data_IF_804614759760
#
_entry.id   IF_804614759760
#
_cell.length_a   1.000
_cell.length_b   1.000
_cell.length_c   1.000
_cell.angle_alpha   90.00
_cell.angle_beta   90.00
_cell.angle_gamma   90.00
#
_symmetry.space_group_name_H-M   'P 1'
#
loop_
_entity.id
_entity.type
_entity.pdbx_description
1 polymer ?
#
# COMPACT_ATOMS: atom_id res chain seq x y z
N UNK A 1 -9.03 15.37 -26.99
CA UNK A 1 -8.80 14.24 -26.63
C UNK A 1 -8.52 14.23 -25.65
N UNK A 2 -8.46 14.23 -24.23
CA UNK A 2 -8.09 14.25 -23.04
C UNK A 2 -7.73 12.32 -22.88
N UNK A 3 -6.30 12.44 -22.67
CA UNK A 3 -6.00 10.62 -22.92
C UNK A 3 -6.60 10.34 -21.78
N UNK A 4 -7.55 9.15 -21.84
CA UNK A 4 -8.46 8.24 -20.56
C UNK A 4 -7.35 7.34 -20.04
N UNK A 5 -5.81 7.42 -19.92
CA UNK A 5 -4.94 6.94 -19.34
C UNK A 5 -5.01 7.38 -18.35
N UNK A 6 -4.47 6.57 -17.43
CA UNK A 6 -4.09 6.98 -15.93
C UNK A 6 -3.15 7.54 -15.57
N UNK A 7 -2.58 9.00 -15.47
CA UNK A 7 -1.36 9.02 -15.27
C UNK A 7 -1.28 10.34 -13.96
N UNK A 8 0.20 10.34 -14.14
CA UNK A 8 0.66 11.13 -12.79
C UNK A 8 0.09 12.53 -12.69
N UNK A 9 0.33 13.29 -14.55
CA UNK A 9 -0.31 14.47 -14.84
C UNK A 9 -1.98 14.39 -14.27
N UNK A 10 -2.71 13.23 -14.85
CA UNK A 10 -4.08 13.30 -14.12
C UNK A 10 -4.23 13.27 -13.23
N UNK A 11 -3.37 12.72 -12.31
CA UNK A 11 -3.55 12.57 -10.50
C UNK A 11 -3.49 14.08 -9.67
N UNK A 12 -2.05 14.71 -10.39
CA UNK A 12 -2.11 15.52 -9.97
C UNK A 12 -2.95 17.33 -10.32
N UNK A 13 -4.33 17.06 -11.89
CA UNK A 13 -4.73 17.76 -12.33
C UNK A 13 -6.32 17.74 -11.74
N UNK A 14 -6.62 16.81 -10.41
CA UNK A 14 -8.18 16.80 -9.91
C UNK A 14 -8.49 17.73 -8.67
N UNK A 15 -9.22 18.21 -8.68
CA UNK A 15 -9.43 19.33 -7.73
C UNK A 15 -10.79 18.86 -6.78
N UNK A 16 -11.46 17.82 -6.94
CA UNK A 16 -12.14 17.06 -6.14
C UNK A 16 -12.05 15.45 -5.31
N UNK A 17 -12.39 15.71 -4.44
CA UNK A 17 -12.22 13.87 -2.95
C UNK A 17 -13.16 13.19 -4.13
N UNK A 18 -14.10 13.16 -4.75
CA UNK A 18 -15.03 11.82 -5.26
C UNK A 18 -13.68 11.71 -6.62
N UNK A 19 -13.17 12.71 -7.41
CA UNK A 19 -12.31 12.40 -8.10
C UNK A 19 -11.27 11.63 -8.13
N UNK A 20 -10.48 11.86 -7.25
CA UNK A 20 -9.54 11.11 -6.32
C UNK A 20 -9.65 9.98 -6.19
N UNK A 21 -10.59 10.01 -5.71
CA UNK A 21 -11.53 8.20 -4.88
C UNK A 21 -11.83 7.20 -6.65
N UNK A 22 -12.06 7.98 -7.63
CA UNK A 22 -12.56 7.33 -8.46
C UNK A 22 -11.17 7.15 -9.51
N UNK A 23 -10.06 7.48 -9.81
CA UNK A 23 -9.12 7.99 -10.49
C UNK A 23 -8.48 6.71 -9.53
N UNK A 24 -7.84 6.94 -7.88
CA UNK A 24 -7.23 5.76 -7.26
C UNK A 24 -7.77 4.58 -7.58
N UNK A 25 -8.77 4.24 -7.10
CA UNK A 25 -9.71 2.99 -7.58
C UNK A 25 -9.22 2.35 -8.28
N UNK A 26 -9.67 3.06 -9.32
CA UNK A 26 -9.17 2.39 -11.26
C UNK A 26 -7.75 2.05 -11.50
N UNK A 27 -7.21 3.33 -10.77
CA UNK A 27 -5.43 2.98 -11.46
C UNK A 27 -4.98 2.15 -10.25
N UNK A 28 -5.44 1.92 -8.84
CA UNK A 28 -4.68 1.01 -7.97
C UNK A 28 -4.73 -0.51 -8.99
N UNK A 29 -5.86 -1.37 -9.19
CA UNK A 29 -6.06 -2.26 -9.93
C UNK A 29 -4.66 -2.58 -10.70
N UNK A 30 -4.51 -1.69 -11.69
CA UNK A 30 -3.82 -2.05 -12.86
C UNK A 30 -1.87 -1.30 -12.25
N UNK A 31 -1.71 -0.70 -11.49
CA UNK A 31 -0.83 -0.16 -10.74
C UNK A 31 -0.02 -1.48 -10.17
N UNK A 32 -0.90 -2.15 -9.30
CA UNK A 32 -0.35 -3.29 -8.18
C UNK A 32 0.31 -4.17 -8.96
N UNK A 33 0.22 -4.74 -10.17
CA UNK A 33 1.02 -5.64 -10.61
C UNK A 33 2.48 -5.36 -11.79
N UNK A 34 1.39 -4.76 -12.16
CA UNK A 34 2.78 -4.31 -13.68
C UNK A 34 3.88 -3.07 -13.05
N UNK A 35 3.35 -1.84 -12.12
CA UNK A 35 4.43 -0.81 -11.98
C UNK A 35 4.93 -1.96 -10.43
N UNK A 36 4.42 -2.54 -9.57
CA UNK A 36 5.02 -2.82 -8.53
C UNK A 36 6.49 -3.80 -9.14
N UNK A 37 6.41 -4.54 -9.93
CA UNK A 37 7.09 -5.59 -10.67
C UNK A 37 8.03 -4.62 -11.84
N UNK A 38 7.77 -3.76 -12.47
CA UNK A 38 8.19 -2.87 -13.53
C UNK A 38 9.15 -1.87 -12.77
N UNK A 39 8.80 -1.47 -11.81
CA UNK A 39 9.43 -0.09 -11.11
C UNK A 39 10.43 -0.47 -10.05
N UNK A 40 10.67 -1.58 -9.75
CA UNK A 40 10.86 -2.68 -8.84
C UNK A 40 10.95 -1.93 -7.34
N UNK A 41 9.64 -1.86 -7.34
CA UNK A 41 9.14 -1.19 -5.87
C UNK A 41 9.38 -1.72 -4.45
N UNK A 42 10.58 -1.51 -4.09
CA UNK A 42 11.41 -1.52 -2.92
C UNK A 42 10.98 -1.08 -1.51
N UNK A 43 10.15 0.02 -1.90
CA UNK A 43 9.71 0.99 -1.24
C UNK A 43 8.69 0.56 0.60
N UNK A 44 8.18 -1.09 0.35
CA UNK A 44 7.80 -1.70 1.13
C UNK A 44 9.12 -2.08 2.08
N UNK A 45 10.02 -2.66 1.35
CA UNK A 45 11.25 -3.42 2.04
C UNK A 45 12.38 -2.85 2.18
N UNK A 46 12.49 -1.63 2.00
CA UNK A 46 13.43 -0.13 2.79
C UNK A 46 12.60 0.12 3.89
N UNK A 47 11.48 0.50 3.58
CA UNK A 47 10.67 0.69 5.07
C UNK A 47 10.63 -0.16 5.91
N UNK A 48 10.74 -1.14 5.90
CA UNK A 48 10.29 -2.27 6.87
C UNK A 48 12.05 -3.01 7.48
N UNK A 49 12.91 -2.49 6.70
CA UNK A 49 14.58 -2.91 7.21
C UNK A 49 14.34 -1.03 7.89
N UNK A 50 14.35 -0.15 7.31
CA UNK A 50 14.77 0.79 8.47
C UNK A 50 14.03 0.58 9.49
N UNK A 51 12.64 0.59 9.92
CA UNK A 51 11.94 0.31 10.73
C UNK A 51 12.08 -0.82 11.63
N UNK A 52 12.67 -2.24 11.62
CA UNK A 52 13.58 -2.80 11.97
C UNK A 52 14.67 -2.42 12.62
N UNK A 53 15.65 -2.19 11.69
CA UNK A 53 16.78 -1.32 12.24
C UNK A 53 17.05 -0.47 13.34
N UNK A 54 15.74 0.58 13.69
CA UNK A 54 15.30 1.51 14.22
C UNK A 54 14.75 1.19 15.48
N UNK A 55 14.91 -0.21 15.91
CA UNK A 55 14.25 -0.80 17.21
C UNK A 55 12.67 -1.17 16.86
N UNK A 56 11.86 -0.80 15.89
CA UNK A 56 10.79 -1.18 15.61
C UNK A 56 10.27 -2.64 16.33
N UNK A 57 9.58 -2.43 17.05
CA UNK A 57 8.80 -3.87 17.94
C UNK A 57 6.94 -3.93 17.54
N UNK A 58 6.83 -4.90 17.89
CA UNK A 58 5.45 -5.73 18.22
C UNK A 58 5.40 -4.77 19.49
N UNK A 59 3.79 -4.95 19.60
CA UNK A 59 2.59 -4.48 18.74
C UNK A 59 2.69 -3.68 17.44
N UNK A 60 2.44 -4.01 16.06
CA UNK A 60 2.17 -2.82 15.05
C UNK A 60 0.64 -2.71 14.50
N UNK A 61 0.83 -1.60 14.31
CA UNK A 61 -0.38 -1.11 13.03
C UNK A 61 -0.20 -0.59 12.16
N UNK A 62 -0.30 -1.23 11.03
CA UNK A 62 0.06 -0.33 9.29
C UNK A 62 -1.32 0.21 9.13
N UNK A 63 -1.15 1.40 9.42
CA UNK A 63 -2.22 2.13 8.59
C UNK A 63 -2.18 2.67 7.49
N UNK A 64 -3.20 2.94 6.76
CA UNK A 64 -2.86 2.78 5.11
C UNK A 64 -2.18 1.78 4.28
N UNK A 65 -2.59 0.66 4.67
CA UNK A 65 -1.68 -0.33 4.05
C UNK A 65 -1.60 -1.06 2.92
N UNK A 66 -2.83 -0.39 2.06
CA UNK A 66 -3.06 -0.66 0.90
C UNK A 66 -2.96 -2.30 0.08
N UNK A 67 -1.88 -1.95 -0.27
CA UNK A 67 -1.44 -3.55 -0.83
C UNK A 67 -0.95 -4.77 -0.46
N UNK A 68 -0.70 -3.98 1.39
CA UNK A 68 -0.24 -4.83 2.08
C UNK A 68 1.05 -5.30 1.88
N UNK A 69 2.03 -4.66 1.31
CA UNK A 69 3.14 -5.39 0.95
C UNK A 69 4.45 -5.27 2.47
N UNK A 70 3.98 -3.60 2.82
CA UNK A 70 5.08 -3.46 3.84
C UNK A 70 4.23 -4.35 5.47
N UNK A 71 3.31 -4.88 5.60
CA UNK A 71 3.10 -5.57 6.74
C UNK A 71 3.46 -7.20 6.20
N UNK A 72 3.58 -7.12 5.00
CA UNK A 72 4.32 -9.15 4.16
C UNK A 72 6.29 -9.00 5.00
N UNK A 73 5.88 -7.62 4.77
CA UNK A 73 7.76 -7.43 5.03
C UNK A 73 7.96 -7.60 6.09
N UNK A 74 7.03 -6.90 7.13
CA UNK A 74 7.37 -7.24 8.59
C UNK A 74 6.91 -8.47 9.14
N UNK A 75 5.84 -9.37 8.49
CA UNK A 75 5.35 -10.26 9.36
C UNK A 75 6.37 -11.29 9.82
N UNK A 76 7.52 -11.70 9.42
CA UNK A 76 8.55 -12.47 9.29
C UNK A 76 9.10 -11.97 10.76
N UNK A 77 9.12 -11.05 11.16
CA UNK A 77 10.00 -10.18 12.08
C UNK A 77 9.20 -9.62 13.64
N UNK A 78 8.08 -9.13 13.20
CA UNK A 78 7.25 -8.63 14.15
C UNK A 78 5.57 -9.57 14.49
N UNK A 79 5.43 -9.92 15.17
CA UNK A 79 4.01 -10.67 15.82
C UNK A 79 3.91 -9.88 17.39
N UNK A 80 2.49 -9.33 17.55
CA UNK A 80 1.18 -9.21 16.46
C UNK A 80 1.91 -7.70 15.13
N UNK A 81 0.62 -8.09 14.56
CA UNK A 81 1.14 -7.08 13.24
C UNK A 81 -0.26 -7.03 12.75
N UNK A 82 -1.24 -5.79 12.84
CA UNK A 82 -2.64 -5.75 12.31
C UNK A 82 -2.38 -4.36 11.09
N UNK A 83 -3.36 -4.68 10.26
CA UNK A 83 -3.26 -3.29 8.44
C UNK A 83 -4.98 -3.06 8.81
N UNK A 84 -4.84 -1.60 8.38
CA UNK A 84 -6.42 -1.55 8.00
C UNK A 84 -5.56 -0.41 6.77
N UNK A 85 -6.83 -0.11 5.87
CA UNK A 85 -7.01 0.32 4.95
C UNK A 85 -8.28 1.15 4.56
N UNK A 86 -8.71 1.97 4.21
CA UNK A 86 -9.93 3.06 3.76
C UNK A 86 -10.22 2.09 2.27
N UNK A 87 -9.65 1.79 1.61
CA UNK A 87 -10.14 1.38 0.38
C UNK A 87 -10.89 -0.24 0.32
N UNK A 88 -11.54 -0.23 -0.28
CA UNK A 88 -12.56 -1.23 0.01
C UNK A 88 -12.27 -2.99 -0.21
N UNK A 89 -10.80 -3.28 -0.73
CA UNK A 89 -10.15 -4.39 -1.32
C UNK A 89 -9.48 -5.14 -0.71
N UNK A 90 -8.71 -4.54 0.39
CA UNK A 90 -7.77 -4.90 0.75
C UNK A 90 -7.56 -5.26 2.86
N UNK A 91 -8.53 -6.17 3.17
CA UNK A 91 -8.23 -6.67 4.36
C UNK A 91 -7.43 -7.27 4.93
N UNK A 92 -5.91 -7.35 5.57
CA UNK A 92 -5.26 -8.27 5.83
C UNK A 92 -4.90 -7.74 7.41
N UNK A 93 -6.15 -8.83 7.58
CA UNK A 93 -6.86 -9.19 8.91
C UNK A 93 -6.40 -10.62 9.08
N UNK A 94 -4.95 -11.20 9.22
CA UNK A 94 -4.83 -12.62 9.69
C UNK A 94 -4.26 -12.24 11.14
N UNK A 95 -5.06 -12.56 11.76
CA UNK A 95 -5.25 -12.63 13.62
C UNK A 95 -4.81 -14.47 13.23
N UNK A 96 -3.66 -14.59 13.24
CA UNK A 96 -3.40 -16.38 13.76
C UNK A 96 -2.72 -16.58 15.14
N UNK A 97 -3.87 -16.54 15.96
CA UNK A 97 -3.77 -17.23 16.96
C UNK A 97 -3.46 -18.50 16.75
N UNK A 98 -1.91 -19.24 17.49
CA UNK A 98 -1.92 -20.35 17.84
C UNK A 98 -1.26 -20.41 18.69
#
# INVERSE_FOLDING_TARGET
MIDDDPSLQAAYALSSVDDNRRLYARWAKDYDQDFAADMDYVLPRHVAQQFLQHGGAAPVLDVGAGTGLLGQALRRHLSPLDAIDLSQEITVTKHVSC
#
